data_IF_709226233695
#
_entry.id   IF_709226233695
#
_cell.length_a   1.000
_cell.length_b   1.000
_cell.length_c   1.000
_cell.angle_alpha   90.00
_cell.angle_beta   90.00
_cell.angle_gamma   90.00
#
_symmetry.space_group_name_H-M   'P 1'
#
loop_
_entity.id
_entity.type
_entity.pdbx_description
1 polymer ?
#
# COMPACT_ATOMS: atom_id res chain seq x y z
N UNK A 1 -20.13 41.54 10.06
CA UNK A 1 -19.94 40.50 10.92
C UNK A 1 -18.77 39.97 10.69
N UNK A 2 -17.53 40.17 11.38
CA UNK A 2 -15.69 40.06 11.28
C UNK A 2 -15.15 38.46 11.76
N UNK A 3 -16.52 37.70 12.02
CA UNK A 3 -16.28 36.41 12.25
C UNK A 3 -16.80 35.04 10.35
N UNK A 4 -17.06 35.93 9.44
CA UNK A 4 -17.29 35.38 8.51
C UNK A 4 -15.81 35.69 7.39
N UNK A 5 -15.06 34.53 7.22
CA UNK A 5 -14.31 34.06 5.97
C UNK A 5 -15.06 34.39 4.53
N UNK A 6 -14.97 34.98 4.06
CA UNK A 6 -15.11 35.06 2.76
C UNK A 6 -14.94 34.73 1.21
N UNK A 7 -15.18 33.73 0.53
CA UNK A 7 -14.31 33.20 -0.69
C UNK A 7 -15.05 34.14 -1.93
N UNK A 8 -13.57 34.87 -2.66
CA UNK A 8 -14.26 35.12 -4.06
C UNK A 8 -12.90 35.17 -5.19
N UNK A 9 -13.52 35.19 -6.22
CA UNK A 9 -12.53 34.65 -7.58
C UNK A 9 -12.82 36.07 -8.42
N UNK A 10 -11.85 36.99 -8.78
CA UNK A 10 -12.09 37.78 -9.65
C UNK A 10 -11.86 37.45 -10.73
N UNK A 11 -12.61 37.25 -11.68
CA UNK A 11 -12.52 37.24 -13.18
C UNK A 11 -12.13 38.23 -14.16
N UNK A 12 -10.88 38.53 -15.24
CA UNK A 12 -10.82 39.20 -16.20
C UNK A 12 -11.72 38.93 -17.12
N UNK A 13 -12.87 39.69 -17.39
CA UNK A 13 -13.64 39.30 -19.02
C UNK A 13 -13.25 40.18 -19.87
N UNK A 14 -13.35 39.53 -21.45
CA UNK A 14 -12.36 39.91 -22.40
C UNK A 14 -13.50 38.92 -23.47
N UNK A 15 -14.56 39.63 -23.89
CA UNK A 15 -15.63 39.14 -24.53
C UNK A 15 -16.31 38.15 -23.64
N UNK A 16 -16.53 37.04 -24.53
CA UNK A 16 -16.72 35.68 -23.29
C UNK A 16 -15.90 35.07 -22.79
N UNK A 17 -15.22 35.08 -22.70
CA UNK A 17 -13.61 34.43 -21.99
C UNK A 17 -13.58 35.40 -20.80
N UNK A 18 -13.80 34.02 -19.44
CA UNK A 18 -14.03 34.19 -18.20
C UNK A 18 -12.48 33.99 -17.61
N UNK A 19 -11.18 34.74 -17.29
CA UNK A 19 -9.97 34.48 -16.98
C UNK A 19 -10.03 34.65 -15.74
N UNK A 20 -10.03 33.79 -14.60
CA UNK A 20 -9.25 33.97 -12.99
C UNK A 20 -8.03 34.65 -12.90
N UNK A 21 -8.46 36.18 -12.63
CA UNK A 21 -6.98 37.16 -12.10
C UNK A 21 -6.43 37.01 -10.89
N UNK A 22 -7.06 37.03 -9.64
CA UNK A 22 -6.96 36.86 -8.47
C UNK A 22 -8.19 36.50 -7.70
N UNK A 23 -7.31 36.11 -6.62
CA UNK A 23 -8.75 34.86 -5.57
C UNK A 23 -7.96 35.35 -4.12
N UNK A 24 -8.92 35.74 -3.20
CA UNK A 24 -8.46 35.85 -1.92
C UNK A 24 -9.67 35.39 -0.60
N UNK A 25 -8.54 35.41 0.30
CA UNK A 25 -9.47 34.71 1.26
C UNK A 25 -9.12 35.50 2.58
N UNK A 26 -10.18 36.17 2.82
CA UNK A 26 -9.74 37.29 3.74
C UNK A 26 -10.59 38.13 3.86
N UNK A 27 -11.05 39.53 4.63
CA UNK A 27 -12.12 40.47 4.71
C UNK A 27 -12.28 41.14 3.52
N UNK A 28 -13.22 41.70 3.19
CA UNK A 28 -14.13 42.50 1.85
C UNK A 28 -13.14 43.76 1.81
N UNK A 29 -12.33 43.34 0.66
CA UNK A 29 -11.53 44.48 -0.08
C UNK A 29 -12.24 45.64 -0.34
N UNK A 30 -11.69 46.83 -0.01
CA UNK A 30 -12.46 47.93 -0.29
C UNK A 30 -12.41 48.14 -2.02
N UNK A 31 -13.36 48.57 -2.29
CA UNK A 31 -13.81 48.63 -3.74
C UNK A 31 -12.71 49.95 -4.34
N UNK A 32 -11.50 49.36 -5.58
CA UNK A 32 -10.51 50.78 -5.78
C UNK A 32 -9.67 49.82 -5.41
N UNK A 33 -8.86 48.80 -4.40
CA UNK A 33 -7.91 48.42 -3.54
C UNK A 33 -7.44 47.36 -5.21
N UNK A 34 -5.88 47.21 -5.40
CA UNK A 34 -5.51 46.61 -6.28
C UNK A 34 -4.58 45.42 -5.09
N UNK A 35 -4.85 43.76 -4.93
CA UNK A 35 -3.83 43.30 -4.42
C UNK A 35 -2.62 43.76 -4.51
N UNK A 36 -1.89 43.53 -3.87
CA UNK A 36 0.13 43.46 -3.99
C UNK A 36 0.11 42.06 -3.50
N UNK A 37 0.97 41.27 -4.18
CA UNK A 37 1.36 40.30 -3.77
C UNK A 37 1.92 40.61 -2.54
N UNK A 38 1.36 39.17 -1.78
CA UNK A 38 1.91 39.22 0.26
C UNK A 38 3.22 37.86 -0.43
N UNK A 39 3.87 38.31 -0.28
CA UNK A 39 5.32 37.04 -0.75
C UNK A 39 5.14 36.38 -2.03
N UNK A 40 6.75 35.85 -1.59
CA UNK A 40 6.68 34.84 -3.36
C UNK A 40 5.68 34.69 -4.58
N UNK A 41 5.40 36.10 -5.24
CA UNK A 41 4.75 35.82 -6.86
C UNK A 41 5.43 35.43 -7.20
N UNK A 42 6.76 35.63 -7.41
CA UNK A 42 7.70 35.43 -8.29
C UNK A 42 8.66 34.22 -8.09
N UNK A 43 9.01 33.97 -6.77
CA UNK A 43 9.38 32.56 -6.41
C UNK A 43 9.28 31.20 -7.56
N UNK A 44 10.87 31.04 -7.70
CA UNK A 44 11.17 29.93 -7.88
C UNK A 44 10.83 28.71 -6.94
N UNK A 45 9.43 28.00 -7.08
CA UNK A 45 9.60 27.15 -6.47
C UNK A 45 10.41 25.40 -6.73
N UNK A 46 11.08 25.01 -5.95
CA UNK A 46 12.37 23.90 -5.75
C UNK A 46 12.05 22.96 -4.74
N UNK A 47 10.85 21.93 -5.32
CA UNK A 47 10.77 21.03 -4.23
C UNK A 47 11.62 19.53 -4.76
N UNK A 48 11.99 18.58 -3.72
CA UNK A 48 12.14 17.73 -4.11
C UNK A 48 10.76 16.16 -3.73
N UNK A 49 10.49 15.48 -4.27
CA UNK A 49 9.54 14.55 -3.70
C UNK A 49 9.96 13.18 -3.93
N UNK A 50 10.17 12.70 -2.48
CA UNK A 50 10.49 11.33 -2.54
C UNK A 50 9.89 10.72 -1.59
N UNK A 51 9.59 9.16 -2.03
CA UNK A 51 8.64 8.00 -0.97
C UNK A 51 9.39 6.95 -1.19
N UNK A 52 8.40 5.94 -0.64
CA UNK A 52 8.52 4.64 -0.69
C UNK A 52 6.96 3.82 -0.62
N UNK A 53 7.15 2.57 -1.30
CA UNK A 53 5.89 2.20 -0.87
C UNK A 53 6.16 1.07 0.23
N UNK A 54 5.21 0.93 1.06
CA UNK A 54 5.14 -0.40 1.91
C UNK A 54 4.60 -1.92 1.80
N UNK A 55 4.83 -2.68 2.67
CA UNK A 55 4.42 -3.91 2.65
C UNK A 55 2.96 -4.04 2.37
N UNK A 56 2.14 -3.12 2.77
CA UNK A 56 0.63 -3.39 2.64
C UNK A 56 0.08 -2.99 0.89
N UNK A 57 1.33 -2.46 0.72
CA UNK A 57 1.16 -1.56 -1.08
C UNK A 57 0.74 -0.25 -0.93
N UNK A 58 0.31 0.16 0.05
CA UNK A 58 0.85 1.62 0.67
C UNK A 58 1.98 3.11 -0.30
N UNK A 59 1.75 3.78 -0.24
CA UNK A 59 2.84 4.53 -0.45
C UNK A 59 2.87 6.17 0.08
N UNK A 60 4.06 5.86 1.17
CA UNK A 60 4.15 6.99 1.97
C UNK A 60 4.99 7.84 0.87
N UNK A 61 4.80 9.55 0.87
CA UNK A 61 4.90 10.18 0.44
C UNK A 61 5.98 11.58 1.29
N UNK A 62 6.94 12.14 0.87
CA UNK A 62 7.50 13.02 1.19
C UNK A 62 7.85 14.40 0.67
N UNK A 63 7.55 15.53 0.65
CA UNK A 63 8.15 17.01 -0.09
C UNK A 63 8.95 17.88 0.81
N UNK A 64 9.76 18.30 0.30
CA UNK A 64 10.39 19.74 0.74
C UNK A 64 10.80 20.90 -0.53
N UNK A 65 10.27 21.99 0.66
CA UNK A 65 11.50 23.44 -0.25
C UNK A 65 12.97 23.51 -0.46
N UNK A 66 13.65 23.06 -0.80
CA UNK A 66 15.29 23.04 -1.22
C UNK A 66 15.39 24.45 -1.07
N UNK A 67 14.48 25.64 -1.26
CA UNK A 67 14.95 27.25 -1.72
C UNK A 67 14.70 27.65 -0.61
N UNK A 68 13.23 27.57 0.52
CA UNK A 68 13.34 28.40 1.40
C UNK A 68 12.54 27.38 2.28
N UNK A 69 12.74 28.12 3.67
CA UNK A 69 12.28 27.40 4.93
C UNK A 69 11.03 27.56 5.19
N UNK A 70 9.98 26.62 4.90
CA UNK A 70 8.76 26.53 4.96
C UNK A 70 7.92 27.71 5.15
N UNK A 71 6.64 28.02 4.49
CA UNK A 71 5.70 29.03 5.15
C UNK A 71 4.20 28.58 4.91
N UNK A 72 3.20 28.30 5.42
CA UNK A 72 2.24 27.39 6.17
C UNK A 72 1.05 28.32 5.21
N UNK A 73 1.94 28.31 4.01
CA UNK A 73 0.39 29.19 2.70
C UNK A 73 0.48 28.26 1.70
N UNK A 74 1.10 27.49 1.14
CA UNK A 74 1.27 26.78 -0.03
C UNK A 74 0.20 25.39 0.70
N UNK A 75 -0.78 25.31 -0.76
CA UNK A 75 -1.60 23.77 -0.79
C UNK A 75 -0.68 23.24 -2.33
N UNK A 76 -0.47 22.08 -2.13
CA UNK A 76 -0.10 21.19 -2.88
C UNK A 76 -1.56 20.33 -3.90
N UNK A 77 -1.08 20.31 -5.13
CA UNK A 77 -2.04 18.92 -5.86
C UNK A 77 -1.37 18.38 -6.12
N UNK A 78 -1.17 16.88 -6.00
CA UNK A 78 -1.21 15.73 -6.71
C UNK A 78 -2.00 15.05 -7.25
N UNK A 79 -0.74 14.50 -8.73
CA UNK A 79 -1.15 13.94 -9.39
C UNK A 79 -0.31 12.65 -9.85
N UNK A 80 -1.29 11.77 -10.39
CA UNK A 80 -0.39 10.19 -10.11
C UNK A 80 -0.88 9.65 -11.75
N UNK A 81 -0.12 8.92 -12.11
CA UNK A 81 -0.33 8.70 -13.67
C UNK A 81 0.56 6.93 -12.88
N UNK A 82 -0.63 5.76 -13.28
CA UNK A 82 -2.16 5.62 -13.88
C UNK A 82 -2.82 6.78 -12.61
N UNK A 83 -3.84 7.11 -13.49
CA UNK A 83 -5.30 8.37 -12.85
C UNK A 83 -6.38 8.06 -11.69
N UNK A 84 -5.76 6.26 -11.46
CA UNK A 84 -6.64 5.64 -10.48
C UNK A 84 -6.73 6.13 -9.26
N UNK A 85 -5.96 6.94 -8.94
CA UNK A 85 -6.45 7.79 -7.59
C UNK A 85 -6.85 9.14 -7.61
N UNK A 86 -7.57 9.26 -7.13
CA UNK A 86 -8.19 10.61 -7.21
C UNK A 86 -7.36 11.42 -6.71
N UNK A 87 -7.13 12.98 -7.20
CA UNK A 87 -6.39 14.23 -7.32
C UNK A 87 -6.62 14.85 -5.72
N UNK A 88 -5.25 14.70 -4.76
CA UNK A 88 -5.31 14.92 -3.67
C UNK A 88 -4.56 16.63 -3.60
N UNK A 89 -5.69 17.61 -2.84
CA UNK A 89 -4.72 18.54 -2.15
C UNK A 89 -4.69 18.80 -0.88
N UNK A 90 -3.44 19.22 -0.70
CA UNK A 90 -2.83 19.10 0.80
C UNK A 90 -2.44 20.01 1.29
N UNK A 91 -2.35 21.08 2.55
CA UNK A 91 -1.51 21.76 3.05
C UNK A 91 -0.51 20.69 3.84
N UNK A 92 -0.36 19.53 3.97
CA UNK A 92 0.81 18.98 4.31
C UNK A 92 1.98 18.73 3.25
N UNK A 93 3.11 18.16 4.44
CA UNK A 93 4.81 18.09 3.19
C UNK A 93 4.70 16.80 3.63
N UNK A 94 4.08 15.29 4.09
CA UNK A 94 3.65 14.13 3.48
C UNK A 94 2.36 13.58 3.69
N UNK A 95 1.90 12.57 3.16
CA UNK A 95 0.85 11.89 2.81
C UNK A 95 0.98 10.29 3.00
N UNK A 96 0.47 9.78 3.36
CA UNK A 96 0.36 8.52 2.87
C UNK A 96 -1.01 7.94 1.82
N UNK A 97 -1.04 6.87 0.61
CA UNK A 97 -1.66 6.70 -0.37
C UNK A 97 -2.08 5.15 -0.27
N UNK A 98 -3.12 5.20 -0.02
CA UNK A 98 -3.42 3.92 0.01
C UNK A 98 -4.21 3.01 -0.81
N UNK A 99 -4.71 1.73 -1.09
CA UNK A 99 -5.51 0.85 -1.87
C UNK A 99 -5.16 1.34 -3.77
N UNK A 100 -3.57 1.27 -3.30
CA UNK A 100 -2.73 1.47 -4.78
C UNK A 100 -2.90 0.53 -5.64
N UNK A 101 -3.02 0.24 -6.77
CA UNK A 101 -2.61 -1.57 -7.73
C UNK A 101 -1.28 -2.00 -7.36
N UNK A 102 -1.59 -3.08 -6.75
CA UNK A 102 0.16 -4.29 -6.34
C UNK A 102 0.73 -3.99 -7.79
N UNK A 103 2.06 -3.98 -7.35
CA UNK A 103 3.11 -4.00 -8.62
C UNK A 103 3.09 -3.63 -9.92
N UNK A 104 2.58 -2.01 -9.91
CA UNK A 104 2.54 -1.20 -10.34
C UNK A 104 3.15 -0.38 -10.27
N UNK A 105 3.75 0.33 -11.20
CA UNK A 105 4.57 2.02 -11.31
C UNK A 105 3.31 2.46 -11.23
N UNK A 106 4.01 3.71 -10.28
CA UNK A 106 3.39 5.28 -10.02
C UNK A 106 3.95 6.40 -10.14
N UNK A 107 3.93 7.12 -11.36
CA UNK A 107 4.43 8.15 -11.57
C UNK A 107 3.64 9.19 -10.77
N UNK A 108 3.83 10.24 -9.30
CA UNK A 108 3.69 11.01 -8.45
C UNK A 108 3.95 12.32 -9.11
N UNK A 109 3.00 13.38 -9.55
CA UNK A 109 3.88 14.72 -9.67
C UNK A 109 3.17 15.73 -8.72
N UNK A 110 3.89 16.66 -8.33
CA UNK A 110 3.61 17.32 -6.83
C UNK A 110 3.81 18.88 -7.85
N UNK A 111 2.98 19.28 -8.16
CA UNK A 111 2.29 20.94 -8.08
C UNK A 111 1.73 21.36 -7.41
N UNK A 112 2.39 22.76 -7.22
CA UNK A 112 2.27 24.04 -6.23
C UNK A 112 0.97 24.68 -6.75
N UNK A 113 0.46 24.55 -5.74
CA UNK A 113 -1.27 25.16 -5.99
C UNK A 113 -1.07 26.37 -5.11
N UNK A 114 -0.69 27.65 -5.85
CA UNK A 114 -1.03 29.16 -5.08
C UNK A 114 -2.44 29.34 -4.58
N UNK A 115 -2.89 30.23 -3.45
CA UNK A 115 -3.79 30.72 -3.21
C UNK A 115 -4.77 31.00 -3.91
N UNK A 116 -4.53 31.39 -5.24
CA UNK A 116 -5.71 31.35 -6.54
C UNK A 116 -6.03 30.02 -7.14
N UNK A 117 -5.66 29.04 -6.29
CA UNK A 117 -6.01 28.01 -7.38
C UNK A 117 -4.99 27.36 -8.53
N UNK A 118 -4.38 28.27 -8.86
CA UNK A 118 -3.34 28.10 -10.18
C UNK A 118 -2.58 27.17 -9.71
N UNK A 119 -2.14 26.54 -10.68
CA UNK A 119 -1.17 25.35 -10.43
C UNK A 119 0.39 26.12 -10.98
N UNK A 120 0.94 26.33 -10.46
CA UNK A 120 2.37 26.23 -10.84
C UNK A 120 3.25 25.58 -11.15
N UNK A 121 4.32 25.41 -12.12
CA UNK A 121 5.00 24.45 -13.10
C UNK A 121 5.27 23.29 -12.21
N UNK A 122 5.34 22.10 -12.32
CA UNK A 122 5.79 20.85 -11.81
C UNK A 122 6.74 21.27 -11.09
N UNK A 123 6.58 20.79 -9.73
CA UNK A 123 7.96 21.17 -8.56
C UNK A 123 8.43 19.82 -8.29
N UNK A 124 8.12 18.77 -8.43
CA UNK A 124 8.73 17.46 -8.29
C UNK A 124 7.81 16.42 -9.37
N UNK A 125 8.71 15.50 -9.46
CA UNK A 125 8.09 14.00 -9.70
C UNK A 125 8.91 13.00 -8.94
N UNK A 126 8.23 12.02 -8.48
CA UNK A 126 8.50 10.43 -8.32
C UNK A 126 8.43 9.74 -8.32
N UNK A 127 8.66 8.48 -9.03
CA UNK A 127 8.46 7.19 -9.38
C UNK A 127 8.75 5.95 -8.85
N UNK A 128 7.29 5.71 -8.39
CA UNK A 128 7.97 4.27 -7.05
C UNK A 128 6.90 3.69 -7.42
N UNK A 129 7.77 2.26 -7.68
CA UNK A 129 6.27 1.02 -7.83
C UNK A 129 5.71 0.19 -6.82
N UNK A 130 4.78 0.10 -6.71
CA UNK A 130 4.19 -0.57 -5.25
C UNK A 130 5.05 -1.95 -5.50
N UNK A 131 4.49 -2.72 -4.49
CA UNK A 131 4.82 -4.03 -4.07
C UNK A 131 3.94 -5.07 -4.78
N UNK A 132 4.39 -6.14 -5.56
CA UNK A 132 3.50 -6.74 -5.53
C UNK A 132 2.67 -7.81 -4.74
N UNK A 133 1.76 -8.07 -4.55
CA UNK A 133 0.47 -8.92 -3.32
C UNK A 133 1.58 -10.10 -3.07
N UNK A 134 1.95 -11.02 -4.10
CA UNK A 134 2.12 -12.25 -3.78
C UNK A 134 3.88 -11.98 -3.46
N UNK A 135 4.52 -11.16 -3.25
CA UNK A 135 5.86 -10.78 -2.96
C UNK A 135 6.08 -10.48 -1.17
N UNK A 136 4.94 -10.78 -0.56
CA UNK A 136 4.48 -10.49 0.70
C UNK A 136 4.34 -11.56 1.19
N UNK A 137 3.95 -12.40 0.65
CA UNK A 137 3.76 -13.85 1.33
C UNK A 137 5.31 -15.22 1.03
N UNK A 138 5.09 -15.85 1.49
CA UNK A 138 6.20 -17.39 1.31
C UNK A 138 6.18 -17.53 -0.10
N UNK A 139 7.30 -18.05 -0.38
CA UNK A 139 7.19 -19.11 -1.52
C UNK A 139 7.39 -20.07 -1.68
N UNK A 140 7.34 -21.12 -2.50
CA UNK A 140 7.82 -22.40 -2.54
C UNK A 140 7.69 -23.39 -1.30
N UNK A 141 6.33 -22.99 -1.43
CA UNK A 141 5.38 -23.99 0.04
C UNK A 141 5.39 -25.23 -0.52
N UNK A 142 6.23 -26.32 0.77
CA UNK A 142 6.11 -27.68 0.34
C UNK A 142 5.67 -28.05 1.34
N UNK A 143 5.37 -29.53 1.84
CA UNK A 143 4.35 -30.37 2.61
C UNK A 143 5.29 -31.58 2.65
N UNK A 144 6.08 -32.44 3.36
CA UNK A 144 6.63 -33.29 2.97
C UNK A 144 5.73 -34.36 4.31
N UNK A 145 5.32 -35.99 3.84
CA UNK A 145 4.81 -36.58 4.77
C UNK A 145 5.67 -37.64 5.08
N UNK A 146 6.01 -37.61 6.14
CA UNK A 146 7.33 -38.50 6.63
C UNK A 146 6.54 -39.35 7.81
N UNK A 147 5.40 -39.72 7.68
CA UNK A 147 4.77 -41.15 8.43
C UNK A 147 2.97 -40.89 8.30
N UNK A 148 2.47 -41.64 8.84
CA UNK A 148 0.71 -42.01 9.22
C UNK A 148 -0.34 -40.86 10.01
N UNK A 149 1.52 -39.99 10.53
CA UNK A 149 0.71 -38.86 11.68
C UNK A 149 1.46 -37.70 11.75
N UNK A 150 2.71 -37.56 10.75
CA UNK A 150 3.14 -36.79 10.17
C UNK A 150 3.38 -35.56 9.40
N UNK A 151 3.35 -34.41 9.08
CA UNK A 151 3.74 -33.55 8.02
C UNK A 151 4.45 -32.71 7.97
N UNK A 152 5.58 -32.07 7.62
CA UNK A 152 6.38 -30.88 8.21
C UNK A 152 6.40 -30.32 6.89
N UNK A 153 6.21 -28.93 6.93
CA UNK A 153 6.44 -27.91 6.10
C UNK A 153 7.35 -27.41 6.17
N UNK A 154 7.62 -26.96 4.83
CA UNK A 154 8.95 -25.96 4.56
C UNK A 154 8.43 -24.51 3.31
N UNK A 155 8.62 -23.42 3.39
CA UNK A 155 8.92 -22.44 2.63
C UNK A 155 9.75 -21.85 2.29
N UNK A 156 9.94 -20.91 1.49
CA UNK A 156 10.87 -19.59 1.63
C UNK A 156 10.36 -18.34 1.99
N UNK A 157 11.02 -17.75 2.70
CA UNK A 157 10.98 -16.67 3.21
C UNK A 157 9.87 -15.13 2.07
N UNK A 158 9.40 -14.66 2.34
CA UNK A 158 8.82 -13.65 1.70
C UNK A 158 9.75 -13.10 0.84
N UNK A 159 9.63 -12.83 -0.44
CA UNK A 159 10.38 -11.58 -1.10
C UNK A 159 10.95 -10.32 -0.25
N UNK A 160 10.29 -9.84 -0.11
CA UNK A 160 9.89 -8.15 0.75
C UNK A 160 10.04 -8.15 1.76
N UNK A 161 10.48 -9.34 2.94
CA UNK A 161 10.75 -9.40 4.19
C UNK A 161 12.17 -7.81 4.49
N UNK A 162 12.19 -7.63 3.77
CA UNK A 162 13.59 -6.84 3.67
C UNK A 162 13.79 -5.75 5.07
N UNK A 163 14.60 -6.86 5.77
CA UNK A 163 14.66 -6.55 7.31
C UNK A 163 13.92 -6.47 8.60
N UNK A 164 12.87 -7.17 8.42
CA UNK A 164 11.45 -6.90 9.37
C UNK A 164 11.69 -8.77 9.64
N UNK A 165 11.43 -8.82 11.12
CA UNK A 165 11.13 -10.57 11.91
C UNK A 165 9.51 -10.31 11.15
N UNK A 166 9.38 -11.46 9.88
CA UNK A 166 8.14 -11.94 9.54
C UNK A 166 7.63 -13.30 10.18
N UNK A 167 6.65 -12.62 11.29
CA UNK A 167 5.94 -14.14 12.00
C UNK A 167 5.09 -14.37 10.50
N UNK A 168 5.39 -16.01 10.71
CA UNK A 168 4.05 -16.46 9.89
C UNK A 168 3.38 -17.30 10.52
N UNK A 169 1.51 -17.25 9.92
CA UNK A 169 0.54 -17.70 10.37
C UNK A 169 0.25 -19.14 9.36
N UNK A 170 -0.08 -19.84 10.15
CA UNK A 170 -0.87 -21.11 9.78
C UNK A 170 -1.79 -21.61 9.72
N UNK A 171 -2.69 -22.06 8.63
CA UNK A 171 -4.14 -22.57 8.89
C UNK A 171 -4.23 -23.93 8.39
N UNK A 172 -4.73 -24.45 9.28
CA UNK A 172 -4.90 -26.37 8.79
C UNK A 172 -6.03 -26.04 8.76
N UNK A 173 -6.68 -27.54 7.48
CA UNK A 173 -8.11 -27.35 6.74
C UNK A 173 -8.98 -27.80 8.08
N UNK A 174 -8.62 -28.61 8.76
CA UNK A 174 -8.80 -29.80 10.72
C UNK A 174 -9.42 -28.58 11.66
N UNK A 175 -8.51 -27.65 11.59
CA UNK A 175 -8.96 -26.40 12.75
C UNK A 175 -9.75 -25.35 11.72
N UNK A 176 -10.28 -25.12 10.77
CA UNK A 176 -10.37 -23.85 10.49
C UNK A 176 -10.93 -22.53 11.51
N UNK A 177 -9.85 -21.54 11.42
CA UNK A 177 -9.90 -20.25 12.18
C UNK A 177 -9.03 -20.29 13.09
N UNK A 178 -8.17 -21.04 13.51
CA UNK A 178 -7.10 -21.41 14.37
C UNK A 178 -5.83 -21.14 13.35
N UNK A 179 -5.38 -20.18 14.06
CA UNK A 179 -3.48 -19.94 13.52
C UNK A 179 -2.40 -20.25 14.52
N UNK A 180 -2.25 -21.69 14.05
CA UNK A 180 -0.37 -21.25 14.37
C UNK A 180 0.39 -20.80 13.79
N UNK A 181 1.73 -20.04 14.86
CA UNK A 181 2.31 -19.02 14.32
C UNK A 181 4.07 -19.06 14.38
N UNK A 182 4.76 -19.04 13.81
CA UNK A 182 6.27 -18.74 13.88
C UNK A 182 6.96 -18.07 13.12
N UNK A 183 8.18 -17.74 13.52
CA UNK A 183 9.05 -17.05 13.22
C UNK A 183 10.26 -17.57 12.08
N UNK A 184 10.13 -18.84 11.83
CA UNK A 184 10.66 -19.58 11.05
C UNK A 184 10.12 -19.82 9.98
N UNK A 185 11.04 -20.79 8.75
CA UNK A 185 10.20 -21.33 7.73
C UNK A 185 9.97 -22.51 7.46
N UNK A 186 9.45 -23.16 8.77
CA UNK A 186 9.44 -24.44 9.20
C UNK A 186 8.45 -24.59 9.94
N UNK A 187 7.68 -25.50 9.30
CA UNK A 187 6.44 -25.91 10.73
C UNK A 187 5.99 -27.79 10.84
N UNK A 188 6.16 -28.31 11.96
CA UNK A 188 5.78 -29.20 11.91
C UNK A 188 4.36 -29.98 12.54
N UNK A 189 3.84 -30.41 11.97
CA UNK A 189 2.36 -31.14 12.11
C UNK A 189 2.07 -32.60 12.55
N UNK A 190 3.07 -32.56 13.83
CA UNK A 190 2.57 -33.98 14.54
C UNK A 190 1.13 -34.37 14.98
N UNK A 191 0.51 -35.97 15.30
CA UNK A 191 -0.69 -36.50 15.64
C UNK A 191 -1.30 -36.33 14.76
N UNK A 192 -1.08 -36.23 13.47
CA UNK A 192 -2.48 -36.34 12.45
C UNK A 192 -2.90 -37.59 12.55
N UNK A 193 -4.29 -37.62 11.82
CA UNK A 193 -4.91 -38.81 11.29
C UNK A 193 -3.95 -39.55 10.50
N UNK A 194 -4.12 -40.79 10.52
CA UNK A 194 -3.24 -41.61 8.86
C UNK A 194 -4.43 -41.38 8.17
N UNK A 195 -3.96 -41.86 6.70
CA UNK A 195 -4.74 -41.52 5.70
C UNK A 195 -5.88 -40.61 5.52
N UNK A 196 -5.45 -39.40 5.93
CA UNK A 196 -6.30 -38.26 6.21
C UNK A 196 -5.74 -37.18 5.51
N UNK A 197 -6.72 -36.28 4.63
CA UNK A 197 -6.36 -35.51 3.77
C UNK A 197 -6.18 -33.92 4.35
N UNK A 198 -4.97 -33.34 4.47
CA UNK A 198 -4.43 -31.74 4.90
C UNK A 198 -4.27 -30.80 4.13
N UNK A 199 -5.14 -29.74 3.99
CA UNK A 199 -4.93 -28.13 3.31
C UNK A 199 -3.56 -27.32 4.57
N UNK A 200 -2.94 -26.69 4.02
CA UNK A 200 -2.37 -26.56 4.96
C UNK A 200 -1.68 -24.81 3.77
N UNK A 201 -2.58 -23.40 4.38
CA UNK A 201 -2.43 -22.38 4.11
C UNK A 201 -1.79 -21.53 4.88
N UNK A 202 -0.17 -20.83 4.26
CA UNK A 202 0.66 -20.30 5.13
C UNK A 202 0.56 -18.54 4.80
N UNK A 203 0.44 -17.78 5.54
CA UNK A 203 0.13 -16.51 5.32
C UNK A 203 1.59 -15.86 6.19
N UNK A 204 2.60 -14.86 5.52
CA UNK A 204 2.83 -13.46 6.47
C UNK A 204 1.94 -12.88 7.21
N UNK A 205 2.15 -12.44 8.47
CA UNK A 205 1.76 -12.05 9.27
C UNK A 205 2.61 -10.65 10.10
N UNK A 206 2.11 -9.39 9.84
CA UNK A 206 2.50 -8.11 10.31
C UNK A 206 2.45 -7.86 11.46
N UNK A 207 3.56 -6.95 11.83
CA UNK A 207 4.21 -6.64 13.27
C UNK A 207 2.45 -6.12 14.10
N UNK A 208 1.53 -5.68 13.36
CA UNK A 208 0.38 -5.24 14.08
C UNK A 208 -0.72 -6.50 13.89
N UNK A 209 -0.22 -7.62 13.69
CA UNK A 209 -0.96 -9.10 13.60
C UNK A 209 -1.86 -8.75 12.58
N UNK A 210 -2.09 -8.08 11.43
CA UNK A 210 -2.64 -8.63 10.36
C UNK A 210 -2.16 -9.59 9.28
N UNK A 211 -2.85 -9.99 8.55
CA UNK A 211 -2.36 -11.14 7.72
C UNK A 211 -2.56 -10.45 6.32
N UNK A 212 -1.43 -11.18 5.46
CA UNK A 212 -0.88 -10.30 4.44
C UNK A 212 -2.11 -11.41 3.29
N UNK A 213 -3.29 -10.64 2.76
CA UNK A 213 -4.12 -11.52 1.83
C UNK A 213 -3.17 -12.42 0.62
N UNK A 214 -3.67 -13.53 0.41
CA UNK A 214 -3.31 -14.32 -0.53
C UNK A 214 -1.95 -15.41 -0.23
N UNK A 215 -2.19 -16.25 0.70
CA UNK A 215 -1.28 -17.09 1.20
C UNK A 215 -1.04 -18.16 0.32
N UNK A 216 -0.12 -18.81 0.64
CA UNK A 216 0.11 -19.74 0.27
C UNK A 216 -0.42 -20.97 0.67
N UNK A 217 -0.95 -22.09 -0.20
CA UNK A 217 -1.65 -23.22 -0.14
C UNK A 217 -1.06 -24.17 -0.51
N UNK A 218 -0.72 -25.83 0.35
CA UNK A 218 -0.39 -26.94 -0.30
C UNK A 218 -1.59 -27.99 0.93
N UNK A 219 -1.36 -29.14 -0.31
CA UNK A 219 -2.08 -30.44 0.19
C UNK A 219 -1.67 -31.46 0.16
N UNK A 220 -1.89 -32.05 1.26
CA UNK A 220 -1.07 -33.94 1.42
C UNK A 220 -2.13 -34.62 1.78
N UNK A 221 -1.58 -35.96 1.57
CA UNK A 221 -2.52 -36.95 2.55
C UNK A 221 -1.29 -37.76 3.07
N UNK A 222 -1.45 -37.86 4.77
CA UNK A 222 -1.08 -38.77 5.53
C UNK A 222 -0.88 -40.37 5.18
N UNK A 223 0.50 -40.96 5.19
CA UNK A 223 0.04 -42.08 4.57
C UNK A 223 -1.03 -43.10 5.40
N UNK A 224 -1.02 -44.08 4.44
CA UNK A 224 -1.89 -45.01 5.36
C UNK A 224 -1.12 -45.88 6.58
N UNK A 225 -1.89 -46.50 7.48
CA UNK A 225 -1.00 -47.08 8.39
C UNK A 225 -0.92 -48.66 8.14
N UNK A 226 -1.06 -49.01 7.22
CA UNK A 226 -0.48 -49.94 6.31
C UNK A 226 1.30 -49.96 5.81
N UNK A 227 2.25 -50.86 6.37
CA UNK A 227 3.09 -50.65 5.38
C UNK A 227 2.88 -51.32 4.15
N UNK A 228 4.14 -51.43 3.39
CA UNK A 228 4.08 -51.72 1.59
C UNK A 228 4.13 -53.17 1.69
N UNK A 229 3.82 -53.88 2.48
CA UNK A 229 3.99 -55.80 2.63
C UNK A 229 2.97 -56.31 2.55
N UNK A 230 1.47 -55.90 2.59
CA UNK A 230 0.93 -56.22 2.96
C UNK A 230 -0.70 -56.05 2.17
N UNK A 231 -0.76 -55.17 1.61
CA UNK A 231 -2.16 -54.96 0.54
C UNK A 231 -1.97 -55.18 -0.91
N UNK A 232 -1.75 -56.18 -0.92
CA UNK A 232 -1.58 -57.06 -2.68
C UNK A 232 -2.65 -58.31 -1.82
N UNK A 233 -3.65 -59.07 -2.22
CA UNK A 233 -4.89 -58.71 -3.04
C UNK A 233 -5.88 -59.56 -2.20
N UNK A 234 -7.17 -59.46 -3.13
CA UNK A 234 -8.25 -58.64 -3.32
C UNK A 234 -9.75 -59.49 -3.14
N UNK A 235 -10.79 -58.61 -2.15
CA UNK A 235 -11.90 -59.25 -1.51
C UNK A 235 -12.94 -58.64 -3.21
N UNK A 236 -12.75 -60.06 -4.26
CA UNK A 236 -14.20 -60.37 -5.36
C UNK A 236 -14.06 -61.66 -5.30
N UNK A 237 -15.07 -62.38 -3.93
CA UNK A 237 -15.64 -63.48 -4.61
C UNK A 237 -17.38 -63.20 -3.95
N UNK A 238 -17.95 -63.00 -5.13
CA UNK A 238 -19.57 -63.74 -5.45
C UNK A 238 -19.34 -64.33 -6.69
#
# INVERSE_FOLDING_TARGET
>A
DHTKSYEFTVFLIKGNIKTPIAYTRGQVLPKGSSPKCQNRCDAEYKYILVGYADEQGKVQLQWMDTTYIFTETERFLLKTIPMDVPQIITDKYSIEIDKLRPGTLYKFSLYVRDKSGILKNPSADASIRTLRQDDNNPTDLIAIVLSPNRIDLEWKAAPNADCQILTYAIQCSVNPGTYFTTEGTRFIFSNLLPWTRYTFLVHSMNADGTLNPSGRQVEQITWSPCNIHFCLLPLFIL
#
